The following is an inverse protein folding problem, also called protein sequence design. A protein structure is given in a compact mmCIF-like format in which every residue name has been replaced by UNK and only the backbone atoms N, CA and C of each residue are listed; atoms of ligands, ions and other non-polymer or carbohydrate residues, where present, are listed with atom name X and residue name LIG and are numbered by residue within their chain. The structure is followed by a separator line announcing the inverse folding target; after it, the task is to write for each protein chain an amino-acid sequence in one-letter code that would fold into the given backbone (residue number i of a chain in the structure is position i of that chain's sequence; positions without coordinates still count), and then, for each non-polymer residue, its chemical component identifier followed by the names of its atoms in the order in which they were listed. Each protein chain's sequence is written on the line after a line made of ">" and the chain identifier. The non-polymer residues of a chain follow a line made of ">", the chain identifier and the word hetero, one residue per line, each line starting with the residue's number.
data_IF_567688353995
#
_entry.id   IF_567688353995
#
_cell.length_a   1.000
_cell.length_b   1.000
_cell.length_c   1.000
_cell.angle_alpha   90.00
_cell.angle_beta   90.00
_cell.angle_gamma   90.00
#
_symmetry.space_group_name_H-M   'P 1'
#
loop_
_entity.id
_entity.type
_entity.pdbx_description
1 polymer ?
#
# COMPACT_ATOMS: atom_id res chain seq x y z
N UNK A 1 -11.23 -6.80 4.28
CA UNK A 1 -11.45 -6.55 3.37
C UNK A 1 -11.55 -4.72 3.42
N UNK A 2 -10.36 -4.02 2.44
CA UNK A 2 -10.60 -2.42 2.56
C UNK A 2 -11.85 -2.42 1.34
N UNK A 3 -12.69 -1.56 1.91
CA UNK A 3 -13.31 -1.30 0.52
C UNK A 3 -12.96 -0.33 -0.65
N UNK A 4 -11.88 0.09 -0.58
CA UNK A 4 -10.97 0.90 -1.47
C UNK A 4 -10.27 0.77 -2.54
N UNK A 5 -9.45 -0.76 -2.52
CA UNK A 5 -8.49 -1.27 -3.04
C UNK A 5 -9.47 -2.50 -3.36
N UNK A 6 -9.40 -2.00 -4.77
CA UNK A 6 -10.49 -3.97 -5.62
C UNK A 6 -8.45 -4.50 -5.93
N UNK A 7 -8.48 -5.93 -5.86
CA UNK A 7 -7.24 -6.66 -5.91
C UNK A 7 -7.59 -7.47 -6.80
N UNK A 8 -6.68 -7.40 -8.13
CA UNK A 8 -7.21 -8.03 -9.33
C UNK A 8 -6.31 -9.31 -9.16
N UNK A 9 -4.82 -9.30 -8.61
CA UNK A 9 -3.87 -10.55 -8.68
C UNK A 9 -3.16 -10.75 -7.52
N UNK A 10 -2.99 -11.66 -6.97
CA UNK A 10 -1.21 -11.63 -5.93
C UNK A 10 -0.52 -12.69 -6.06
N UNK A 11 0.60 -12.79 -6.72
CA UNK A 11 1.99 -12.77 -6.85
C UNK A 11 2.60 -13.37 -5.74
N UNK A 12 3.22 -14.03 -5.05
CA UNK A 12 4.16 -13.91 -4.31
C UNK A 12 5.63 -14.70 -5.05
N UNK A 13 6.12 -13.49 -5.02
CA UNK A 13 7.66 -13.64 -5.71
C UNK A 13 8.88 -14.76 -5.23
N UNK A 14 9.03 -14.62 -3.80
CA UNK A 14 9.96 -15.44 -2.65
C UNK A 14 9.05 -15.61 -1.41
N UNK A 15 9.42 -16.46 -0.42
CA UNK A 15 9.38 -16.86 0.72
C UNK A 15 8.78 -15.31 1.71
N UNK A 16 9.70 -14.22 1.09
CA UNK A 16 9.25 -12.98 1.91
C UNK A 16 8.59 -12.02 1.02
N UNK A 17 8.26 -11.93 0.15
CA UNK A 17 7.68 -10.88 -1.23
C UNK A 17 6.39 -11.35 -1.97
N UNK A 18 5.95 -10.36 -1.73
CA UNK A 18 4.17 -10.61 -2.52
C UNK A 18 3.98 -9.58 -2.82
N UNK A 19 3.50 -9.67 -4.85
CA UNK A 19 3.46 -8.96 -5.91
C UNK A 19 1.66 -8.81 -5.80
N UNK A 20 1.73 -7.62 -5.79
CA UNK A 20 -0.53 -7.33 -5.27
C UNK A 20 -0.61 -6.62 -6.60
N UNK A 21 -1.06 -7.11 -7.97
CA UNK A 21 -1.73 -6.08 -8.62
C UNK A 21 -3.46 -5.88 -8.38
N UNK A 22 -3.62 -4.17 -8.08
CA UNK A 22 -4.65 -3.48 -7.81
C UNK A 22 -5.14 -1.98 -8.62
N UNK A 23 -6.37 -2.09 -8.28
CA UNK A 23 -6.70 -1.19 -9.03
C UNK A 23 -7.56 0.26 -7.62
N UNK A 24 -7.18 1.73 -7.75
CA UNK A 24 -7.70 2.23 -6.57
C UNK A 24 -8.76 2.70 -7.16
N UNK A 25 -10.33 2.51 -6.24
CA UNK A 25 -11.61 2.61 -6.21
C UNK A 25 -12.01 4.22 -6.17
N UNK A 26 -12.43 5.06 -7.09
CA UNK A 26 -12.75 6.26 -7.32
C UNK A 26 -13.74 6.40 -5.85
N UNK A 27 -14.41 5.48 -5.47
CA UNK A 27 -15.40 5.59 -4.34
C UNK A 27 -14.76 5.58 -2.93
N UNK A 28 -13.19 5.09 -3.00
CA UNK A 28 -12.66 5.76 -2.08
C UNK A 28 -12.87 6.65 -1.45
N UNK A 29 -13.17 6.95 0.36
CA UNK A 29 -13.32 8.12 0.58
C UNK A 29 -12.32 8.97 1.11
N UNK A 30 -10.73 8.30 1.26
CA UNK A 30 -10.09 9.37 1.06
C UNK A 30 -10.05 10.68 0.39
N UNK A 31 -10.64 10.07 -1.08
CA UNK A 31 -10.83 11.41 -1.64
C UNK A 31 -11.88 12.71 -1.65
N UNK A 32 -12.66 12.25 -1.00
CA UNK A 32 -13.53 12.81 -0.30
C UNK A 32 -13.09 14.11 0.44
N UNK A 33 -12.84 14.98 -0.26
CA UNK A 33 -12.11 16.49 0.60
C UNK A 33 -10.82 16.79 0.43
N UNK A 34 -9.67 16.39 0.06
CA UNK A 34 -8.24 15.86 -0.40
C UNK A 34 -8.34 16.52 -1.65
N UNK A 35 -8.51 18.05 -1.82
CA UNK A 35 -7.89 18.94 -3.11
C UNK A 35 -9.37 18.84 -3.76
N UNK A 36 -10.56 19.48 -3.97
CA UNK A 36 -11.21 19.76 -4.65
C UNK A 36 -11.16 19.11 -6.26
N UNK A 37 -10.27 20.01 -6.65
CA UNK A 37 -9.74 19.73 -8.05
C UNK A 37 -8.64 18.81 -8.67
N UNK A 38 -7.90 18.25 -7.84
CA UNK A 38 -7.05 16.98 -7.82
C UNK A 38 -6.71 16.10 -6.88
N UNK A 39 -8.02 15.22 -7.07
CA UNK A 39 -7.93 13.99 -5.93
C UNK A 39 -6.69 12.82 -6.00
N UNK A 40 -5.83 13.23 -4.93
CA UNK A 40 -4.52 12.31 -5.27
C UNK A 40 -4.68 11.19 -3.68
N UNK A 41 -4.42 9.94 -4.10
CA UNK A 41 -4.46 8.74 -2.49
C UNK A 41 -3.60 9.39 -1.83
N UNK A 42 -3.58 9.81 -0.70
CA UNK A 42 -3.11 10.88 0.55
C UNK A 42 -2.02 8.94 1.33
N UNK A 43 -0.60 9.48 1.69
CA UNK A 43 0.19 9.10 1.92
C UNK A 43 -0.17 8.00 3.12
N UNK A 44 -1.46 8.80 3.64
CA UNK A 44 -1.96 8.23 4.97
C UNK A 44 -2.83 7.04 4.36
N UNK A 45 -3.74 6.74 3.30
CA UNK A 45 -4.41 5.90 2.50
C UNK A 45 -3.21 4.82 2.10
N UNK A 46 -2.00 5.52 1.28
CA UNK A 46 -1.50 4.04 1.43
C UNK A 46 -0.66 3.28 2.29
N UNK A 47 0.15 4.06 3.57
CA UNK A 47 0.48 3.33 4.77
C UNK A 47 -0.77 2.08 4.89
N UNK A 48 -2.25 2.87 5.45
CA UNK A 48 -3.59 1.50 5.89
C UNK A 48 -3.53 0.75 4.93
N UNK A 49 -3.55 1.06 3.27
CA UNK A 49 -3.22 -0.48 2.44
C UNK A 49 -2.28 -1.43 2.99
N UNK A 50 -1.37 -0.36 3.12
CA UNK A 50 -0.15 -1.33 3.60
C UNK A 50 -0.23 -2.82 4.73
N UNK A 51 -0.73 -1.77 5.27
CA UNK A 51 -0.70 -2.42 6.96
C UNK A 51 -2.22 -3.38 6.75
N UNK A 52 -2.94 -3.12 5.73
CA UNK A 52 -4.14 -3.96 5.82
C UNK A 52 -3.50 -5.38 5.41
N UNK A 53 -2.80 -4.74 3.95
CA UNK A 53 -2.15 -5.99 2.90
C UNK A 53 -1.17 -7.21 3.46
N UNK A 54 -0.59 -6.48 4.35
CA UNK A 54 0.72 -7.23 4.88
C UNK A 54 0.06 -8.05 6.52
N UNK A 55 -1.08 -7.31 6.93
CA UNK A 55 -1.77 -8.21 7.73
C UNK A 55 -2.28 -9.39 7.33
N UNK A 56 -2.64 -9.49 5.97
CA UNK A 56 -3.72 -10.51 5.23
C UNK A 56 -2.46 -11.43 4.89
N UNK A 57 -1.75 -11.08 4.41
CA UNK A 57 -0.45 -11.52 3.49
C UNK A 57 0.34 -12.45 4.70
N UNK A 58 1.14 -11.89 5.28
CA UNK A 58 2.15 -12.37 6.29
C UNK A 58 1.65 -12.84 7.62
N UNK A 59 0.53 -12.59 7.64
CA UNK A 59 -0.48 -13.38 9.26
C UNK A 59 0.23 -12.24 10.12
N UNK A 60 0.57 -10.96 10.20
CA UNK A 60 0.82 -10.04 11.21
C UNK A 60 -0.61 -8.96 11.95
N UNK A 61 -0.68 -9.10 12.64
CA UNK A 61 -1.31 -8.34 13.84
C UNK A 61 -1.25 -6.75 13.16
N UNK A 62 -1.95 -6.38 12.68
CA UNK A 62 -2.80 -4.78 12.80
C UNK A 62 -2.30 -4.33 13.50
N UNK A 63 -2.68 -4.29 14.91
CA UNK A 63 -2.43 -3.71 16.02
C UNK A 63 -0.77 -3.61 16.66
N UNK A 64 -0.04 -4.40 16.27
CA UNK A 64 1.15 -4.04 15.80
C UNK A 64 2.23 -3.51 15.10
N UNK A 65 1.29 -2.88 14.35
CA UNK A 65 2.02 -1.70 13.93
C UNK A 65 2.21 -0.88 14.30
N UNK A 66 3.45 0.02 14.05
CA UNK A 66 3.63 1.51 15.27
C UNK A 66 4.67 1.99 14.75
N UNK A 67 5.78 1.87 14.55
CA UNK A 67 6.38 3.01 13.36
C UNK A 67 6.48 2.62 11.97
N UNK A 68 7.04 4.16 11.32
CA UNK A 68 7.17 4.25 9.72
C UNK A 68 8.71 4.68 10.03
N UNK A 69 9.66 3.92 10.18
CA UNK A 69 11.04 4.68 9.90
C UNK A 69 11.60 5.64 8.48
N UNK A 70 10.73 5.36 7.40
CA UNK A 70 10.83 5.52 6.51
C UNK A 70 9.83 5.73 5.06
N UNK A 71 8.77 6.44 4.59
CA UNK A 71 8.36 6.89 3.85
C UNK A 71 8.78 7.84 2.63
N UNK A 72 8.75 7.57 1.13
CA UNK A 72 9.27 8.71 0.11
C UNK A 72 7.74 8.72 -0.82
N UNK A 73 7.12 9.68 -1.47
CA UNK A 73 6.78 9.97 -2.40
C UNK A 73 6.89 10.42 -3.28
N UNK A 74 7.22 9.67 -4.81
CA UNK A 74 7.73 10.10 -5.80
C UNK A 74 6.57 10.77 -7.08
N UNK A 75 5.51 10.17 -7.45
CA UNK A 75 4.65 10.23 -7.76
C UNK A 75 2.87 10.53 -7.08
N UNK A 76 2.34 11.03 -7.97
CA UNK A 76 1.17 10.60 -7.23
C UNK A 76 -0.05 9.71 -8.17
N UNK A 77 -0.58 9.29 -7.34
CA UNK A 77 -1.29 7.85 -7.54
C UNK A 77 -2.80 8.87 -7.40
N UNK A 78 -3.70 8.36 -8.53
CA UNK A 78 -5.25 9.04 -8.82
C UNK A 78 -6.52 8.19 -8.40
N UNK A 79 -7.54 8.47 -8.72
CA UNK A 79 -8.56 7.71 -8.57
C UNK A 79 -8.51 6.90 -10.11
N UNK A 80 -8.80 5.68 -9.60
CA UNK A 80 -8.97 4.53 -10.84
C UNK A 80 -7.51 3.88 -11.73
N UNK A 81 -6.20 4.71 -10.89
CA UNK A 81 -5.34 4.04 -11.32
C UNK A 81 -5.14 2.41 -11.21
N UNK A 82 -4.33 1.65 -12.02
CA UNK A 82 -3.69 0.24 -11.79
C UNK A 82 -2.49 0.69 -11.52
N UNK A 83 -2.07 -0.27 -10.40
CA UNK A 83 -0.45 -0.38 -9.57
C UNK A 83 -0.50 -1.67 -9.16
N UNK A 84 0.71 -1.81 -9.09
CA UNK A 84 1.46 -2.99 -8.57
C UNK A 84 1.68 -2.37 -7.00
N UNK A 85 1.80 -3.56 -5.92
CA UNK A 85 1.96 -3.42 -4.57
C UNK A 85 3.01 -4.30 -4.47
N UNK A 86 4.20 -4.12 -4.25
CA UNK A 86 5.23 -4.97 -4.04
C UNK A 86 5.47 -5.30 -2.39
N UNK A 87 5.02 -5.46 -1.88
CA UNK A 87 5.45 -6.21 -0.22
C UNK A 87 6.71 -6.88 -0.21
N UNK A 88 7.59 -6.73 0.92
CA UNK A 88 8.24 -8.12 2.00
C UNK A 88 8.17 -7.43 3.18
N UNK A 89 8.16 -8.92 4.03
CA UNK A 89 8.51 -9.03 4.96
C UNK A 89 9.85 -9.62 5.71
N UNK A 90 10.75 -8.74 6.18
CA UNK A 90 11.80 -9.57 7.23
C UNK A 90 12.23 -8.67 8.38
N UNK A 91 12.40 -9.07 9.33
CA UNK A 91 13.13 -8.95 10.72
C UNK A 91 12.23 -7.79 11.12
N UNK A 92 10.86 -8.10 11.25
CA UNK A 92 9.61 -6.93 11.84
C UNK A 92 9.27 -5.91 11.41
N UNK A 93 10.18 -6.11 9.75
CA UNK A 93 9.77 -5.07 8.87
C UNK A 93 9.26 -4.92 7.67
N UNK A 94 8.35 -4.55 7.45
CA UNK A 94 7.36 -4.64 6.36
C UNK A 94 8.26 -3.40 5.25
N UNK A 95 8.49 -3.57 4.30
CA UNK A 95 8.67 -3.11 2.91
C UNK A 95 7.79 -2.90 2.50
N UNK A 96 7.70 -1.47 1.28
CA UNK A 96 6.51 -1.58 0.32
C UNK A 96 6.91 -0.42 -0.74
N UNK A 97 6.30 -1.02 -1.72
CA UNK A 97 6.72 -0.32 -3.02
C UNK A 97 5.51 -0.10 -3.91
N UNK A 98 4.85 1.12 -4.34
CA UNK A 98 3.65 1.14 -5.30
C UNK A 98 4.49 1.85 -6.64
N UNK A 99 3.93 0.34 -7.11
CA UNK A 99 4.36 0.81 -9.07
C UNK A 99 3.53 1.45 -9.66
N UNK A 100 3.81 2.70 -10.61
CA UNK A 100 3.07 2.95 -11.28
C UNK A 100 3.17 2.65 -12.74
N UNK A 101 2.59 1.92 -13.73
CA UNK A 101 3.02 1.42 -14.99
C UNK A 101 4.88 0.97 -14.87
N UNK A 102 4.87 0.49 -14.32
CA UNK A 102 6.22 0.32 -14.01
C UNK A 102 7.17 1.44 -13.23
N UNK A 103 6.58 1.95 -12.96
CA UNK A 103 7.72 3.26 -11.87
C UNK A 103 6.94 3.36 -10.57
N UNK A 104 8.54 3.45 -9.67
CA UNK A 104 8.11 3.84 -8.17
C UNK A 104 7.46 4.98 -8.11
N UNK A 105 6.04 4.92 -7.64
CA UNK A 105 5.27 5.94 -7.17
C UNK A 105 5.38 6.41 -5.82
N UNK A 106 5.48 5.58 -4.82
CA UNK A 106 5.95 5.58 -3.40
C UNK A 106 6.73 4.47 -2.78
N UNK A 107 7.35 4.70 -1.56
CA UNK A 107 8.00 3.17 -1.02
C UNK A 107 8.17 3.56 0.08
N UNK A 108 8.44 2.66 0.63
CA UNK A 108 8.73 2.73 2.62
C UNK A 108 8.79 1.34 3.22
N UNK A 109 9.13 1.90 4.67
CA UNK A 109 8.96 0.44 5.35
C UNK A 109 8.14 0.79 6.97
N UNK A 110 7.14 -0.05 7.34
CA UNK A 110 6.94 -0.46 8.64
C UNK A 110 7.12 -1.07 9.39
N UNK A 111 7.69 -1.00 10.55
CA UNK A 111 7.94 -1.60 11.73
C UNK A 111 6.60 -2.40 12.30
N UNK A 112 6.66 -3.54 12.84
CA UNK A 112 5.79 -4.16 13.67
C UNK A 112 6.48 -5.03 14.91
N UNK A 113 5.64 -4.80 15.89
CA UNK A 113 6.21 -5.85 17.25
C UNK A 113 5.73 -7.41 16.63
N UNK A 114 6.42 -8.08 17.34
CA UNK A 114 6.06 -8.98 17.46
C UNK A 114 5.93 -9.94 18.60
#
# INVERSE_FOLDING_TARGET
>A
MNKHLKINNITTLDDHTTLVSAQILKECDFFKGHFQEQPILPGIAQVDFVINLASEIFNIDKSSFGNIPQIKFKKAILPDDNLDIKLSNKNNIVSFEFLLKGQTASLGKIKYES
#
